data_IF_683559714119
#
_entry.id   IF_683559714119
#
_cell.length_a   1.000
_cell.length_b   1.000
_cell.length_c   1.000
_cell.angle_alpha   90.00
_cell.angle_beta   90.00
_cell.angle_gamma   90.00
#
_symmetry.space_group_name_H-M   'P 1'
#
loop_
_entity.id
_entity.type
_entity.pdbx_description
1 polymer ?
#
# COMPACT_ATOMS: atom_id res chain seq x y z
N UNK A 1 24.15 -0.28 -5.89
CA UNK A 1 22.89 0.44 -5.89
C UNK A 1 22.18 -0.66 -6.25
N UNK A 2 21.00 -1.17 -5.27
CA UNK A 2 20.17 -2.34 -4.88
C UNK A 2 18.88 -1.40 -5.85
N UNK A 3 18.26 -1.60 -6.58
CA UNK A 3 17.47 -1.13 -7.47
C UNK A 3 16.15 -1.00 -6.55
N UNK A 4 15.71 -0.20 -5.56
CA UNK A 4 14.68 -0.01 -4.77
C UNK A 4 13.28 -0.24 -5.87
N UNK A 5 13.34 0.26 -6.90
CA UNK A 5 12.34 0.29 -8.11
C UNK A 5 11.48 -1.28 -8.08
N UNK A 6 12.03 -2.02 -7.74
CA UNK A 6 11.57 -3.09 -8.06
C UNK A 6 10.56 -3.82 -6.98
N UNK A 7 10.92 -3.35 -5.48
CA UNK A 7 9.83 -3.22 -4.44
C UNK A 7 9.02 -2.33 -4.27
N UNK A 8 9.34 -1.11 -5.09
CA UNK A 8 8.29 -0.01 -4.62
C UNK A 8 6.63 -0.31 -5.29
N UNK A 9 6.43 -1.23 -6.64
CA UNK A 9 4.84 -1.72 -6.89
C UNK A 9 4.12 -2.51 -5.97
N UNK A 10 5.10 -2.94 -5.26
CA UNK A 10 4.79 -4.32 -4.76
C UNK A 10 4.24 -3.82 -3.38
N UNK A 11 4.67 -3.07 -2.59
CA UNK A 11 3.83 -2.53 -0.84
C UNK A 11 2.44 -1.82 -0.98
N UNK A 12 2.04 -1.29 -2.18
CA UNK A 12 0.53 -0.78 -2.06
C UNK A 12 -0.12 -2.11 -2.44
N UNK A 13 0.14 -2.89 -3.56
CA UNK A 13 -0.14 -4.20 -3.77
C UNK A 13 -0.26 -5.44 -2.60
N UNK A 14 0.22 -5.25 -1.97
CA UNK A 14 0.44 -6.27 -0.99
C UNK A 14 -0.20 -5.62 0.41
N UNK A 15 -0.61 -4.51 0.58
CA UNK A 15 -1.54 -4.00 1.55
C UNK A 15 -2.71 -3.94 1.04
N UNK A 16 -3.16 -3.68 -0.39
CA UNK A 16 -4.26 -3.85 -0.63
C UNK A 16 -5.04 -5.43 -1.12
N UNK A 17 -4.00 -5.99 -1.24
CA UNK A 17 -4.88 -7.48 -1.19
C UNK A 17 -4.89 -8.18 0.60
N UNK A 18 -4.00 -7.48 1.29
CA UNK A 18 -4.40 -7.56 2.74
C UNK A 18 -5.55 -7.64 3.46
N UNK A 19 -5.90 -6.08 2.99
CA UNK A 19 -6.85 -5.50 3.59
C UNK A 19 -7.89 -5.85 3.09
N UNK A 20 -8.56 -6.29 1.24
CA UNK A 20 -9.26 -6.77 1.01
C UNK A 20 -9.47 -8.17 1.17
N UNK A 21 -8.76 -9.07 1.68
CA UNK A 21 -8.71 -10.63 1.96
C UNK A 21 -9.33 -10.05 3.45
N UNK A 22 -8.50 -9.59 4.14
CA UNK A 22 -9.52 -9.47 5.90
C UNK A 22 -10.57 -8.94 5.18
N UNK A 23 -11.01 -7.76 4.58
CA UNK A 23 -12.51 -7.13 4.70
C UNK A 23 -13.56 -8.12 4.14
N UNK A 24 -13.05 -9.17 3.10
CA UNK A 24 -13.78 -10.25 2.73
C UNK A 24 -14.53 -11.21 3.99
N UNK A 25 -13.11 -11.62 4.29
CA UNK A 25 -13.35 -12.87 5.60
C UNK A 25 -14.22 -12.12 6.86
N UNK A 26 -14.29 -10.83 7.43
CA UNK A 26 -14.86 -10.33 8.11
C UNK A 26 -16.52 -10.04 7.77
N UNK A 27 -16.64 -9.07 6.54
CA UNK A 27 -17.70 -8.41 6.32
C UNK A 27 -18.22 -8.31 5.27
N UNK A 28 -18.13 -9.62 4.38
CA UNK A 28 -18.72 -9.95 3.02
C UNK A 28 -17.78 -9.72 1.59
N UNK A 29 -17.92 -9.44 0.72
CA UNK A 29 -17.54 -9.37 -0.95
C UNK A 29 -17.31 -8.03 -0.79
N UNK A 30 -18.71 -6.79 -0.88
CA UNK A 30 -18.25 -5.58 -0.92
C UNK A 30 -17.43 -4.67 -0.17
N UNK A 31 -17.36 -5.23 1.46
CA UNK A 31 -16.55 -4.90 1.97
C UNK A 31 -15.02 -5.11 2.28
N UNK A 32 -14.58 -5.85 1.59
CA UNK A 32 -13.58 -6.93 1.18
C UNK A 32 -13.07 -5.45 0.00
N UNK A 33 -13.78 -5.40 -0.80
CA UNK A 33 -13.45 -4.60 -2.51
C UNK A 33 -13.13 -2.97 -1.82
N UNK A 34 -14.22 -2.59 -0.70
CA UNK A 34 -13.91 -1.01 0.00
C UNK A 34 -12.69 -1.65 0.79
N UNK A 35 -12.45 -1.64 1.27
CA UNK A 35 -10.98 -2.24 2.32
C UNK A 35 -9.74 -2.64 1.02
N UNK A 36 -9.92 -3.38 0.57
CA UNK A 36 -8.90 -3.51 -0.68
C UNK A 36 -8.33 -2.12 -1.38
N UNK A 37 -9.32 -1.24 -1.50
CA UNK A 37 -9.32 0.05 -2.00
C UNK A 37 -8.58 0.99 -1.32
N UNK A 38 -9.08 0.63 -0.11
CA UNK A 38 -8.43 2.10 1.19
C UNK A 38 -6.85 1.65 1.71
N UNK A 39 -6.91 0.00 1.60
CA UNK A 39 -5.84 -0.52 1.68
C UNK A 39 -4.46 -0.06 1.06
N UNK A 40 -4.99 -0.08 -0.81
CA UNK A 40 -4.17 0.33 -1.74
C UNK A 40 -3.68 1.75 -2.03
N UNK A 41 -4.46 2.81 -1.46
CA UNK A 41 -4.56 4.20 -1.51
C UNK A 41 -3.65 4.57 -0.13
N UNK A 42 -4.21 3.75 1.13
CA UNK A 42 -3.27 4.13 1.79
C UNK A 42 -1.58 3.64 1.55
N UNK A 43 -1.40 2.86 1.28
CA UNK A 43 -0.25 1.74 1.17
C UNK A 43 0.55 2.97 -0.09
N UNK A 44 -0.27 3.85 -1.36
CA UNK A 44 0.57 4.43 -2.04
C UNK A 44 0.29 5.78 -1.37
N UNK A 45 -0.25 6.29 -0.69
CA UNK A 45 -0.53 7.46 0.53
C UNK A 45 1.44 7.50 1.16
N UNK A 46 1.52 6.09 2.41
CA UNK A 46 2.63 5.94 2.96
C UNK A 46 3.91 6.14 1.89
N UNK A 47 3.76 5.20 1.04
CA UNK A 47 5.33 5.74 -0.01
C UNK A 47 5.23 6.97 -0.60
N UNK A 48 4.23 7.19 -0.91
CA UNK A 48 4.94 8.91 -0.73
C UNK A 48 5.48 9.85 0.15
N UNK A 49 4.85 10.04 1.33
CA UNK A 49 5.77 10.30 2.56
C UNK A 49 6.79 9.85 3.04
N UNK A 50 7.05 8.15 2.65
CA UNK A 50 8.43 8.21 2.66
C UNK A 50 9.26 8.52 2.03
N UNK A 51 8.92 8.40 0.63
CA UNK A 51 9.67 9.26 -0.42
C UNK A 51 9.88 10.50 -0.17
N UNK A 52 9.03 11.50 0.25
CA UNK A 52 9.43 13.00 0.68
C UNK A 52 10.31 12.70 2.11
N UNK A 53 10.30 12.03 3.01
CA UNK A 53 11.20 12.09 4.50
C UNK A 53 12.31 11.40 3.84
N UNK A 54 12.58 10.72 2.90
CA UNK A 54 14.22 10.31 2.15
C UNK A 54 14.37 11.55 1.78
N UNK A 55 14.13 12.18 0.69
CA UNK A 55 14.42 13.10 0.09
C UNK A 55 15.00 14.18 0.44
N UNK A 56 13.90 14.78 1.93
CA UNK A 56 14.44 15.70 3.10
C UNK A 56 15.76 14.93 3.62
N UNK A 57 16.35 13.60 3.95
CA UNK A 57 17.74 13.49 4.67
C UNK A 57 18.58 13.20 3.50
N UNK A 58 18.76 14.12 2.08
CA UNK A 58 19.71 13.79 0.96
C UNK A 58 19.83 15.45 0.88
N UNK A 59 19.36 16.32 1.31
CA UNK A 59 20.05 17.93 1.10
C UNK A 59 20.02 18.16 2.76
#
# INVERSE_FOLDING_TARGET
MYPLSSVEPRLGIVLGALCGIVGVVLRGPESGLLAAFVGYFLGKSLQSTLWTFRGQRTT
#
